data_IF_880512944801
#
_entry.id   IF_880512944801
#
_cell.length_a   1.000
_cell.length_b   1.000
_cell.length_c   1.000
_cell.angle_alpha   90.00
_cell.angle_beta   90.00
_cell.angle_gamma   90.00
#
_symmetry.space_group_name_H-M   'P 1'
#
loop_
_entity.id
_entity.type
_entity.pdbx_description
1 polymer ?
#
# COMPACT_ATOMS: atom_id res chain seq x y z
N UNK A 1 -25.53 -2.78 -15.71
CA UNK A 1 -24.66 -3.43 -14.73
C UNK A 1 -24.47 -2.68 -13.12
N UNK A 2 -24.65 -3.40 -12.06
CA UNK A 2 -25.08 -2.91 -10.99
C UNK A 2 -23.45 -3.07 -10.46
N UNK A 3 -22.98 -1.68 -9.48
CA UNK A 3 -22.26 -1.62 -9.18
C UNK A 3 -21.28 -2.88 -8.65
N UNK A 4 -21.95 -3.51 -7.51
CA UNK A 4 -21.32 -4.60 -6.97
C UNK A 4 -20.92 -5.61 -7.98
N UNK A 5 -21.73 -5.58 -9.70
CA UNK A 5 -21.17 -6.64 -10.40
C UNK A 5 -19.57 -6.58 -11.06
N UNK A 6 -19.02 -5.00 -10.75
CA UNK A 6 -17.90 -4.66 -11.23
C UNK A 6 -16.63 -5.31 -10.59
N UNK A 7 -17.00 -5.29 -9.17
CA UNK A 7 -15.92 -5.53 -8.27
C UNK A 7 -15.58 -6.90 -8.02
N UNK A 8 -17.07 -7.26 -8.57
CA UNK A 8 -16.82 -9.09 -8.52
C UNK A 8 -16.38 -9.49 -9.26
N UNK A 9 -16.76 -9.07 -10.63
CA UNK A 9 -16.15 -9.90 -12.13
C UNK A 9 -14.72 -9.41 -11.99
N UNK A 10 -14.13 -8.37 -11.39
CA UNK A 10 -12.77 -7.68 -11.34
C UNK A 10 -11.85 -8.74 -10.03
N UNK A 11 -12.93 -9.06 -8.81
CA UNK A 11 -12.32 -9.81 -7.96
C UNK A 11 -12.28 -11.46 -8.78
N UNK A 12 -13.03 -11.61 -9.29
CA UNK A 12 -13.03 -13.01 -9.99
C UNK A 12 -11.90 -13.54 -11.67
N UNK A 13 -11.44 -12.26 -11.85
CA UNK A 13 -11.05 -12.39 -13.45
C UNK A 13 -9.39 -12.51 -12.64
N UNK A 14 -9.15 -11.99 -11.65
CA UNK A 14 -7.95 -11.33 -11.18
C UNK A 14 -7.13 -12.80 -11.04
N UNK A 15 -7.29 -13.47 -10.64
CA UNK A 15 -6.80 -14.82 -10.26
C UNK A 15 -6.22 -15.20 -11.58
N UNK A 16 -6.95 -15.07 -12.69
CA UNK A 16 -6.22 -15.80 -14.39
C UNK A 16 -5.26 -15.08 -14.66
N UNK A 17 -5.28 -13.52 -14.16
CA UNK A 17 -3.99 -12.53 -14.61
C UNK A 17 -2.67 -12.88 -14.41
N UNK A 18 -2.32 -14.23 -13.78
CA UNK A 18 -1.12 -14.34 -13.51
C UNK A 18 0.44 -13.75 -14.07
N UNK A 19 0.01 -13.09 -15.32
CA UNK A 19 1.17 -12.72 -15.96
C UNK A 19 1.21 -11.35 -15.89
N UNK A 20 -0.08 -10.50 -15.32
CA UNK A 20 0.22 -9.12 -14.64
C UNK A 20 1.16 -8.40 -13.97
N UNK A 21 2.13 -7.70 -14.81
CA UNK A 21 3.30 -6.82 -13.95
C UNK A 21 2.76 -5.47 -13.27
N UNK A 22 1.45 -4.64 -14.03
CA UNK A 22 1.36 -3.45 -13.54
C UNK A 22 -0.56 -3.53 -13.31
N UNK A 23 -0.75 -3.59 -12.10
CA UNK A 23 -2.31 -2.87 -11.62
C UNK A 23 -2.57 -1.75 -11.20
N UNK A 24 -3.73 -1.34 -12.10
CA UNK A 24 -3.77 0.25 -11.90
C UNK A 24 -5.04 0.48 -11.18
N UNK A 25 -5.83 0.07 -10.32
CA UNK A 25 -7.03 0.50 -9.61
C UNK A 25 -7.55 1.83 -8.98
N UNK A 26 -7.89 2.68 -9.91
CA UNK A 26 -7.32 4.38 -9.62
C UNK A 26 -8.84 4.96 -10.07
N UNK A 27 -9.33 5.60 -9.39
CA UNK A 27 -11.09 6.80 -9.47
C UNK A 27 -12.20 5.88 -9.23
N UNK A 28 -11.60 4.40 -8.33
CA UNK A 28 -13.07 3.40 -8.88
C UNK A 28 -13.64 4.17 -7.24
N UNK A 29 -14.76 4.54 -7.45
CA UNK A 29 -15.32 5.15 -6.32
C UNK A 29 -16.37 4.07 -5.94
N UNK A 30 -16.28 2.74 -6.21
CA UNK A 30 -17.01 1.05 -5.89
C UNK A 30 -16.10 0.39 -5.72
N UNK A 31 -15.11 0.39 -5.43
CA UNK A 31 -13.95 -0.45 -4.73
C UNK A 31 -14.07 0.51 -3.56
N UNK A 32 -14.53 -0.52 -1.82
CA UNK A 32 -14.38 -0.26 -0.92
C UNK A 32 -13.03 -1.18 -0.15
N UNK A 33 -12.77 -1.96 -0.79
CA UNK A 33 -11.24 -2.82 -0.56
C UNK A 33 -10.71 -3.46 -1.68
N UNK A 34 -9.75 -3.47 -1.03
CA UNK A 34 -8.71 -4.43 -2.35
C UNK A 34 -9.32 -5.85 -2.87
N UNK A 35 -9.07 -6.16 -4.36
CA UNK A 35 -9.82 -7.33 -4.33
C UNK A 35 -8.74 -8.42 -4.14
N UNK A 36 -9.74 -9.57 -3.49
CA UNK A 36 -8.98 -10.93 -2.51
C UNK A 36 -7.99 -11.63 -3.85
N UNK A 37 -8.38 -11.57 -5.09
CA UNK A 37 -8.00 -12.59 -6.01
C UNK A 37 -6.48 -11.55 -6.09
N UNK A 38 -5.55 -10.09 -5.83
CA UNK A 38 -4.75 -9.82 -5.83
C UNK A 38 -3.47 -10.10 -5.44
N UNK A 39 -3.98 -10.90 -4.62
CA UNK A 39 -2.96 -12.14 -3.86
C UNK A 39 -2.56 -13.06 -4.68
N UNK A 40 -3.37 -13.45 -5.89
CA UNK A 40 -2.54 -14.40 -7.12
C UNK A 40 -1.65 -14.01 -7.76
N UNK A 41 -1.48 -12.85 -7.98
CA UNK A 41 -0.42 -11.89 -8.73
C UNK A 41 0.55 -11.72 -8.66
N UNK A 42 1.19 -12.94 -8.48
CA UNK A 42 2.90 -13.05 -7.82
C UNK A 42 3.92 -12.43 -8.71
N UNK A 43 3.53 -12.29 -9.96
CA UNK A 43 4.41 -11.32 -10.89
C UNK A 43 4.75 -9.74 -11.08
N UNK A 44 3.44 -9.16 -10.34
CA UNK A 44 2.88 -7.91 -10.34
C UNK A 44 4.58 -7.06 -9.76
N UNK A 45 4.65 -6.26 -10.29
CA UNK A 45 5.98 -5.37 -10.10
C UNK A 45 5.51 -4.06 -9.70
N UNK A 46 4.43 -3.19 -9.71
CA UNK A 46 3.64 -2.12 -10.03
C UNK A 46 2.46 -2.67 -9.17
N UNK A 47 1.82 -1.82 -8.37
CA UNK A 47 0.32 -1.80 -7.88
C UNK A 47 -0.01 -0.28 -7.51
N UNK A 48 -1.08 -0.03 -7.90
CA UNK A 48 -1.48 1.40 -7.53
C UNK A 48 -2.77 1.36 -7.12
N UNK A 49 -3.32 1.52 -6.20
CA UNK A 49 -4.91 1.68 -5.58
C UNK A 49 -4.53 3.17 -5.15
N UNK A 50 -6.08 3.82 -5.47
CA UNK A 50 -6.61 5.00 -5.22
C UNK A 50 -7.83 4.93 -5.21
N UNK A 51 -8.50 4.35 -3.87
CA UNK A 51 -9.74 3.87 -3.43
C UNK A 51 -10.33 5.50 -3.17
N UNK A 52 -11.19 6.10 -3.54
CA UNK A 52 -11.67 7.35 -2.75
C UNK A 52 -13.22 7.03 -2.16
N UNK A 53 -12.50 6.54 -0.88
CA UNK A 53 -13.45 5.94 0.35
C UNK A 53 -14.21 7.35 0.56
N UNK A 54 -15.84 6.91 0.57
CA UNK A 54 -16.51 8.19 1.06
C UNK A 54 -16.18 8.05 2.29
N UNK A 55 -16.23 9.14 2.58
CA UNK A 55 -15.87 10.23 3.79
C UNK A 55 -16.12 9.18 5.19
N UNK A 56 -16.12 7.61 5.61
CA UNK A 56 -15.86 7.05 6.62
C UNK A 56 -16.66 7.61 8.31
N UNK A 57 -16.14 8.35 8.48
CA UNK A 57 -15.75 9.27 9.63
C UNK A 57 -14.79 9.15 9.68
N UNK A 58 -14.06 9.32 11.66
CA UNK A 58 -12.72 9.55 11.98
C UNK A 58 -12.30 8.17 12.11
N UNK A 59 -13.50 7.12 11.90
CA UNK A 59 -12.42 5.65 12.37
C UNK A 59 -11.73 5.04 11.44
N UNK A 60 -11.89 5.25 10.27
CA UNK A 60 -11.26 4.98 8.88
C UNK A 60 -11.92 3.82 8.27
N UNK A 61 -11.43 2.83 7.04
CA UNK A 61 -11.91 2.02 7.13
C UNK A 61 -11.30 0.80 8.17
N UNK A 62 -11.66 -0.04 7.93
CA UNK A 62 -11.47 -1.61 9.20
C UNK A 62 -10.03 -2.28 8.55
N UNK A 63 -9.37 -2.79 9.27
CA UNK A 63 -8.06 -3.19 8.86
C UNK A 63 -8.34 -4.42 8.75
N UNK A 64 -9.47 -5.01 8.39
CA UNK A 64 -9.97 -6.03 7.42
C UNK A 64 -10.11 -6.01 5.97
N UNK A 65 -10.49 -4.53 5.89
CA UNK A 65 -10.99 -4.02 4.35
C UNK A 65 -9.02 -3.89 3.78
N UNK A 66 -8.25 -3.68 4.05
CA UNK A 66 -6.82 -3.97 3.70
C UNK A 66 -6.44 -5.20 3.81
N UNK A 67 -7.04 -6.03 4.62
CA UNK A 67 -6.50 -7.70 4.76
C UNK A 67 -5.64 -8.11 3.32
N UNK A 68 -5.79 -7.80 2.32
CA UNK A 68 -5.10 -8.14 0.88
C UNK A 68 -3.60 -7.22 1.00
N UNK A 69 -3.63 -6.29 1.64
CA UNK A 69 -1.82 -6.17 1.68
C UNK A 69 -0.89 -6.73 2.51
N UNK A 70 -1.80 -7.47 3.69
CA UNK A 70 -1.46 -8.63 4.30
C UNK A 70 -2.09 -8.49 5.65
N UNK A 71 -1.79 -10.32 6.45
CA UNK A 71 -2.72 -10.66 7.81
C UNK A 71 -3.49 -9.60 8.10
N UNK A 72 -4.83 -9.50 7.93
CA UNK A 72 -6.21 -9.12 9.05
C UNK A 72 -6.43 -10.87 9.79
N UNK A 73 -5.56 -10.98 10.49
CA UNK A 73 -6.55 -12.22 11.31
C UNK A 73 -6.33 -13.51 10.77
N UNK A 74 -6.33 -13.32 9.60
CA UNK A 74 -6.81 -14.79 8.43
C UNK A 74 -5.61 -15.66 7.59
N UNK A 75 -4.66 -16.13 7.65
CA UNK A 75 -4.44 -17.18 6.92
C UNK A 75 -3.61 -16.46 5.62
N UNK A 76 -3.73 -15.64 4.89
CA UNK A 76 -3.16 -15.23 3.76
C UNK A 76 -2.40 -14.09 3.82
N UNK A 77 -1.67 -14.18 2.92
CA UNK A 77 -0.45 -13.59 2.71
C UNK A 77 -0.17 -12.74 1.79
N UNK A 78 -1.50 -12.06 1.41
CA UNK A 78 -1.99 -11.07 0.86
C UNK A 78 -1.08 -10.93 -0.25
N UNK A 79 -0.66 -9.37 -0.30
CA UNK A 79 0.34 -8.94 -1.40
C UNK A 79 1.89 -9.32 -0.82
N UNK A 80 2.00 -9.87 -0.08
CA UNK A 80 3.69 -10.52 0.73
C UNK A 80 3.80 -11.98 -0.13
N UNK A 81 3.30 -12.14 -1.24
CA UNK A 81 3.36 -13.25 -2.22
C UNK A 81 3.73 -12.11 -3.86
N UNK A 82 3.59 -10.74 -3.90
CA UNK A 82 4.36 -10.59 -4.74
C UNK A 82 5.65 -9.73 -4.50
N UNK A 83 6.67 -10.79 -4.15
CA UNK A 83 8.07 -10.55 -4.05
C UNK A 83 9.02 -9.73 -5.20
N UNK A 84 8.24 -9.57 -6.44
CA UNK A 84 8.93 -9.02 -7.69
C UNK A 84 8.11 -7.22 -7.34
N UNK A 85 7.38 -7.33 -6.41
CA UNK A 85 6.55 -5.60 -5.82
C UNK A 85 7.97 -4.68 -6.16
N UNK A 86 7.73 -3.74 -7.52
CA UNK A 86 8.79 -2.47 -6.99
C UNK A 86 8.49 -1.11 -6.76
N UNK A 87 7.02 -0.80 -7.18
CA UNK A 87 6.12 0.34 -6.80
C UNK A 87 4.97 -0.30 -6.45
N UNK A 88 4.27 0.43 -4.87
CA UNK A 88 3.31 0.03 -4.39
C UNK A 88 2.85 1.51 -4.31
N UNK A 89 1.80 1.82 -4.44
CA UNK A 89 0.77 3.41 -4.56
C UNK A 89 -0.33 3.05 -3.79
N UNK A 90 -0.73 3.70 -2.06
CA UNK A 90 -2.24 3.30 -1.71
C UNK A 90 -2.07 4.54 -1.03
N UNK A 91 -3.07 4.72 -1.93
CA UNK A 91 -4.27 6.54 -1.58
C UNK A 91 -5.76 6.47 -1.68
N UNK A 92 -6.03 7.68 -0.99
CA UNK A 92 -7.42 7.72 -0.71
C UNK A 92 -8.25 7.59 0.45
N UNK A 93 -7.68 6.97 1.37
CA UNK A 93 -8.18 6.58 2.78
C UNK A 93 -8.40 7.17 3.92
N UNK A 94 -9.28 8.07 4.07
CA UNK A 94 -10.00 9.45 4.83
C UNK A 94 -9.59 8.46 6.44
N UNK A 95 -8.94 7.46 6.19
CA UNK A 95 -8.40 6.54 8.18
C UNK A 95 -7.10 6.65 8.27
N UNK A 96 -6.44 6.10 8.84
CA UNK A 96 -5.58 5.36 10.00
C UNK A 96 -5.64 4.04 8.84
N UNK A 97 -4.25 4.13 8.14
CA UNK A 97 -3.82 2.99 7.01
C UNK A 97 -3.34 1.92 8.16
N UNK A 98 -3.51 0.48 8.30
CA UNK A 98 -3.25 -0.55 8.68
C UNK A 98 -1.53 -1.16 7.82
N UNK A 99 -0.60 -0.83 7.84
CA UNK A 99 -0.02 -1.93 7.46
C UNK A 99 0.08 -3.30 7.86
N UNK A 100 0.14 -4.46 7.38
CA UNK A 100 0.84 -5.85 8.23
C UNK A 100 1.88 -5.93 7.96
N UNK A 101 2.16 -7.48 8.68
CA UNK A 101 3.25 -7.64 9.33
C UNK A 101 3.95 -8.36 7.99
N UNK A 102 5.58 -8.41 7.77
CA UNK A 102 5.95 -9.23 6.59
C UNK A 102 6.68 -7.84 5.72
N UNK A 103 5.82 -7.19 5.79
CA UNK A 103 6.32 -5.82 4.60
C UNK A 103 7.61 -5.72 4.40
N UNK A 104 8.91 -6.35 4.89
CA UNK A 104 10.62 -6.42 4.70
C UNK A 104 10.35 -7.59 3.71
N UNK A 105 9.26 -8.48 3.28
CA UNK A 105 9.24 -9.16 2.06
C UNK A 105 9.58 -8.58 0.56
N UNK A 106 9.09 -7.52 0.73
CA UNK A 106 9.36 -6.54 -0.55
C UNK A 106 10.59 -6.21 -1.15
N UNK A 107 11.45 -6.99 -0.96
CA UNK A 107 13.05 -7.31 -1.17
C UNK A 107 13.79 -6.16 -2.20
N UNK A 108 12.48 -5.75 -3.07
CA UNK A 108 13.07 -5.31 -4.77
C UNK A 108 11.96 -3.88 -5.06
N UNK A 109 11.32 -2.80 -3.27
CA UNK A 109 10.38 -2.57 -3.78
C UNK A 109 11.42 -1.45 -3.67
N UNK A 110 10.95 0.14 -4.18
CA UNK A 110 12.18 0.90 -4.64
C UNK A 110 11.33 2.39 -4.57
N UNK A 111 9.62 2.26 -4.77
CA UNK A 111 8.38 3.11 -4.47
C UNK A 111 7.65 2.88 -3.22
N UNK A 112 7.20 3.54 -2.30
CA UNK A 112 6.39 3.15 -1.50
C UNK A 112 5.82 4.46 -1.28
N UNK A 113 4.57 4.51 -1.88
CA UNK A 113 3.44 6.07 -1.80
C UNK A 113 1.95 5.92 -0.86
N UNK A 114 2.41 5.96 0.15
CA UNK A 114 1.02 6.05 0.79
C UNK A 114 0.61 6.99 1.52
N UNK A 115 0.31 8.04 0.62
CA UNK A 115 -0.18 9.59 0.46
C UNK A 115 -1.29 9.84 0.17
N UNK A 116 -2.25 10.62 0.43
CA UNK A 116 -3.85 10.78 0.73
C UNK A 116 -4.73 9.45 1.74
N UNK A 117 -3.38 8.99 2.92
CA UNK A 117 -3.95 8.60 4.05
C UNK A 117 -3.71 9.31 5.05
N UNK A 118 -5.05 9.34 6.33
CA UNK A 118 -4.81 10.30 7.13
C UNK A 118 -3.75 10.06 8.33
N UNK A 119 -3.50 9.22 8.60
CA UNK A 119 -2.51 8.41 9.21
C UNK A 119 -1.57 6.73 8.53
N UNK A 120 -0.67 6.28 8.95
CA UNK A 120 -0.41 5.42 8.39
C UNK A 120 0.26 4.61 9.60
N UNK A 121 -0.45 3.39 10.38
CA UNK A 121 0.39 3.08 11.70
C UNK A 121 1.45 1.57 11.15
N UNK A 122 1.75 1.07 12.11
CA UNK A 122 2.98 -0.15 11.95
C UNK A 122 3.89 0.41 10.89
N UNK A 123 4.52 1.90 10.60
CA UNK A 123 5.98 1.85 10.05
C UNK A 123 6.97 1.70 10.62
N UNK A 124 7.32 0.88 10.78
CA UNK A 124 7.79 0.02 12.00
C UNK A 124 9.61 0.08 11.10
N UNK A 125 9.99 -0.90 11.78
CA UNK A 125 11.99 -1.28 11.66
C UNK A 125 12.18 -1.85 10.26
N UNK A 126 10.83 -2.30 9.66
CA UNK A 126 11.36 -3.04 8.30
C UNK A 126 11.52 -2.34 6.94
N UNK A 127 11.05 -0.75 7.02
CA UNK A 127 11.75 -0.30 6.56
C UNK A 127 13.02 0.01 6.17
N UNK A 128 13.56 -0.40 7.32
CA UNK A 128 15.27 -0.28 7.14
C UNK A 128 15.89 -1.57 6.56
N UNK A 129 14.78 -2.43 6.45
CA UNK A 129 14.82 -3.64 6.32
C UNK A 129 15.05 -4.15 4.61
N UNK A 130 14.56 -2.73 3.77
CA UNK A 130 14.08 -2.53 2.49
C UNK A 130 15.30 -2.21 1.37
N UNK A 131 15.96 -3.01 0.87
CA UNK A 131 17.27 -2.05 0.52
C UNK A 131 17.88 -1.57 -1.06
N UNK A 132 16.20 -1.73 -1.59
CA UNK A 132 16.37 -1.56 -2.50
C UNK A 132 15.19 0.01 -2.76
N UNK A 133 14.59 0.47 -1.30
CA UNK A 133 13.38 1.62 -1.30
C UNK A 133 14.27 3.02 -1.55
N UNK A 134 14.08 3.10 -2.27
CA UNK A 134 14.39 5.08 -3.05
C UNK A 134 13.34 5.95 -2.54
N UNK A 135 12.27 5.90 -2.39
CA UNK A 135 11.43 7.21 -2.29
C UNK A 135 10.09 6.40 -1.45
N UNK A 136 10.32 6.82 -0.16
CA UNK A 136 8.90 6.87 0.31
C UNK A 136 7.98 8.42 0.65
N UNK A 137 7.18 8.11 0.35
CA UNK A 137 5.70 9.10 0.28
C UNK A 137 4.79 8.84 1.43
N UNK A 138 4.85 9.60 2.93
CA UNK A 138 3.57 9.10 3.67
C UNK A 138 3.39 10.74 3.99
N UNK A 139 2.16 10.36 4.63
CA UNK A 139 0.72 11.63 5.46
C UNK A 139 1.71 12.02 6.87
N UNK A 140 1.37 13.31 6.65
CA UNK A 140 2.21 14.00 7.81
C UNK A 140 2.50 13.50 9.10
N UNK A 141 1.56 13.62 9.65
CA UNK A 141 1.18 12.87 11.01
C UNK A 141 1.73 11.29 11.62
N UNK A 142 2.11 10.89 10.19
CA UNK A 142 3.13 9.45 10.37
C UNK A 142 4.42 9.56 10.23
N UNK A 143 5.20 10.74 10.15
CA UNK A 143 6.82 11.01 10.21
C UNK A 143 6.80 10.83 11.75
N UNK A 144 6.40 11.20 12.44
CA UNK A 144 6.26 11.14 14.01
C UNK A 144 6.93 10.14 14.20
N UNK A 145 7.15 8.71 14.05
CA UNK A 145 7.14 7.96 14.18
C UNK A 145 8.55 7.30 14.18
N UNK A 146 9.16 7.24 14.90
CA UNK A 146 11.20 6.92 15.10
C UNK A 146 11.82 6.42 14.28
N UNK A 147 11.46 6.28 12.83
CA UNK A 147 12.20 5.11 12.32
C UNK A 147 12.28 6.51 10.80
N UNK A 148 11.69 7.50 11.06
CA UNK A 148 11.86 8.44 9.76
C UNK A 148 13.38 9.03 10.24
N UNK A 149 13.73 8.81 11.54
CA UNK A 149 15.39 9.66 11.78
C UNK A 149 16.42 8.30 11.67
N UNK A 150 16.14 7.27 11.85
CA UNK A 150 16.40 5.86 11.98
C UNK A 150 16.69 5.45 10.14
N UNK A 151 16.07 6.02 9.34
CA UNK A 151 15.76 5.78 8.33
C UNK A 151 16.61 6.98 7.11
N UNK A 152 16.61 8.23 7.75
CA UNK A 152 17.40 9.38 7.28
C UNK A 152 19.24 9.00 7.46
N UNK A 153 19.45 8.33 8.45
CA UNK A 153 21.01 8.08 8.97
C UNK A 153 21.13 6.50 8.01
N UNK A 154 20.42 6.00 7.55
CA UNK A 154 20.73 4.76 6.70
C UNK A 154 21.62 5.38 5.43
N UNK A 155 22.93 4.76 5.56
CA UNK A 155 24.21 4.49 4.80
C UNK A 155 23.68 4.04 3.48
N UNK A 156 22.48 4.47 2.70
CA UNK A 156 22.27 3.44 1.74
C UNK A 156 22.65 4.13 0.41
N UNK A 157 22.92 4.34 -0.69
CA UNK A 157 23.82 4.93 -2.33
C UNK A 157 22.13 5.51 -2.44
N UNK A 158 21.37 5.27 -2.50
CA UNK A 158 19.80 5.76 -2.83
C UNK A 158 18.94 6.60 -2.06
N UNK A 159 19.82 7.84 -1.05
CA UNK A 159 18.85 8.62 0.16
C UNK A 159 17.35 8.12 -0.37
N UNK A 160 17.06 7.83 0.96
CA UNK A 160 15.15 7.55 0.57
C UNK A 160 14.82 9.27 0.71
N UNK A 161 13.91 9.19 0.03
CA UNK A 161 13.14 10.66 0.03
C UNK A 161 12.16 10.65 0.67
N UNK A 162 12.13 11.26 1.54
CA UNK A 162 10.82 10.94 2.65
C UNK A 162 10.15 12.69 2.20
N UNK A 163 8.86 12.11 1.27
CA UNK A 163 8.29 13.33 0.85
C UNK A 163 7.31 13.44 1.38
N UNK A 164 6.87 14.48 2.07
CA UNK A 164 5.87 14.91 3.21
C UNK A 164 4.92 15.51 2.41
N UNK A 165 3.62 14.59 2.93
CA UNK A 165 2.27 15.66 1.79
C UNK A 165 2.03 16.56 2.30
N UNK A 166 2.02 17.63 1.29
CA UNK A 166 1.89 18.95 2.57
C UNK A 166 3.03 20.25 1.91
N UNK A 167 4.52 19.27 1.90
CA UNK A 167 5.32 20.27 1.65
C UNK A 167 5.29 21.13 0.52
N UNK A 168 4.23 22.35 0.81
CA UNK A 168 4.18 23.72 -0.37
C UNK A 168 5.65 24.60 -0.10
N UNK A 169 6.79 23.78 -0.97
CA UNK A 169 7.37 25.41 -1.43
C UNK A 169 6.47 26.62 -1.67
N UNK A 170 6.53 27.91 -0.59
CA UNK A 170 6.37 29.05 -0.40
C UNK A 170 4.59 29.22 -0.66
#
# INVERSE_FOLDING_TARGET
MSTMELAASVAAALPSLTQLRALHLTGTTTLDRLPAGVSALTALTSLVVDMRMRDRGPEGPDPEDFAPLGRGGGGDAGLLRCFGLRRLVVRGFNGPLHLPEGMERFSLLEELDLSGCQEVWNLGPWLLRLPALKRLVVPRRSVQQGVFEALALRNDPHQVEVVEEGGQED
#
